data_IF_964484367961
#
_entry.id   IF_964484367961
#
_cell.length_a   1.000
_cell.length_b   1.000
_cell.length_c   1.000
_cell.angle_alpha   90.00
_cell.angle_beta   90.00
_cell.angle_gamma   90.00
#
_symmetry.space_group_name_H-M   'P 1'
#
loop_
_entity.id
_entity.type
_entity.pdbx_description
1 polymer ?
#
# COMPACT_ATOMS: atom_id res chain seq x y z
N UNK A 1 -34.55 -1.97 19.33
CA UNK A 1 -32.73 -2.72 19.45
C UNK A 1 -31.83 -1.54 18.70
N UNK A 2 -31.04 -1.63 19.08
CA UNK A 2 -30.04 -0.37 18.68
C UNK A 2 -29.37 -1.06 17.45
N UNK A 3 -29.39 -0.96 16.50
CA UNK A 3 -28.46 -1.20 15.52
C UNK A 3 -26.53 -0.66 14.71
N UNK A 4 -25.76 -1.09 14.74
CA UNK A 4 -24.88 -0.51 14.23
C UNK A 4 -24.98 -0.14 13.30
N UNK A 5 -24.62 1.43 12.69
CA UNK A 5 -24.53 1.91 11.64
C UNK A 5 -23.36 2.36 10.71
N UNK A 6 -23.26 2.19 9.67
CA UNK A 6 -22.22 2.75 8.77
C UNK A 6 -22.14 4.29 9.20
N UNK A 7 -20.75 5.02 9.14
CA UNK A 7 -20.97 6.23 9.13
C UNK A 7 -20.56 7.02 7.59
N UNK A 8 -22.18 7.44 7.36
CA UNK A 8 -22.21 7.98 6.25
C UNK A 8 -21.18 9.08 5.88
N UNK A 9 -20.85 9.81 6.53
CA UNK A 9 -19.53 10.69 6.19
C UNK A 9 -18.34 10.10 5.71
N UNK A 10 -17.95 8.83 6.00
CA UNK A 10 -17.24 8.05 6.01
C UNK A 10 -17.22 7.75 4.39
N UNK A 11 -18.36 7.13 4.41
CA UNK A 11 -18.69 6.14 2.94
C UNK A 11 -18.74 7.26 1.71
N UNK A 12 -18.88 8.54 1.72
CA UNK A 12 -18.73 9.15 1.03
C UNK A 12 -17.43 9.76 0.71
N UNK A 13 -16.35 9.41 1.32
CA UNK A 13 -14.97 9.43 1.31
C UNK A 13 -14.12 8.52 0.91
N UNK A 14 -14.37 6.98 1.45
CA UNK A 14 -13.49 6.00 1.26
C UNK A 14 -14.02 4.91 0.71
N UNK A 15 -13.40 4.05 -0.44
CA UNK A 15 -13.93 3.34 -0.92
C UNK A 15 -13.15 1.82 -0.44
N UNK A 16 -13.95 1.05 0.25
CA UNK A 16 -13.33 -0.44 0.29
C UNK A 16 -13.08 -1.24 -1.09
N UNK A 17 -11.91 -1.27 -1.43
CA UNK A 17 -11.53 -2.53 -2.11
C UNK A 17 -11.72 -3.92 -2.29
N UNK A 18 -12.24 -4.65 -3.30
CA UNK A 18 -12.05 -6.35 -2.88
C UNK A 18 -10.78 -6.96 -2.05
N UNK A 19 -9.68 -6.20 -2.57
CA UNK A 19 -8.97 -6.77 -1.54
C UNK A 19 -8.70 -6.47 -0.09
N UNK A 20 -9.62 -5.75 0.33
CA UNK A 20 -9.65 -4.99 1.74
C UNK A 20 -8.75 -3.80 2.32
N UNK A 21 -7.95 -3.08 0.84
CA UNK A 21 -7.37 -2.08 0.90
C UNK A 21 -8.39 -1.00 0.60
N UNK A 22 -7.95 -0.07 1.82
CA UNK A 22 -8.71 1.09 1.63
C UNK A 22 -8.33 2.44 0.69
N UNK A 23 -9.11 2.60 -0.66
CA UNK A 23 -9.19 3.91 -1.35
C UNK A 23 -9.71 5.37 -1.10
N UNK A 24 -8.93 6.25 -0.95
CA UNK A 24 -8.82 7.59 -0.95
C UNK A 24 -8.43 8.73 -1.82
N UNK A 25 -8.92 9.44 -2.10
CA UNK A 25 -8.87 11.06 -2.86
C UNK A 25 -7.23 11.73 -2.26
N UNK A 26 -6.42 12.31 -2.82
CA UNK A 26 -5.75 13.04 -2.49
C UNK A 26 -6.54 14.62 -1.85
N UNK A 27 -5.58 15.54 -1.04
CA UNK A 27 -5.97 16.64 -0.11
C UNK A 27 -5.27 17.58 -1.20
N UNK A 28 -5.67 18.64 -0.85
CA UNK A 28 -5.09 20.07 -1.44
C UNK A 28 -5.10 20.36 -2.89
N UNK A 29 -5.88 20.08 -3.99
CA UNK A 29 -6.07 20.13 -4.96
C UNK A 29 -7.60 20.98 -5.35
N UNK A 30 -8.40 21.62 -4.59
CA UNK A 30 -9.35 22.37 -4.57
C UNK A 30 -9.26 24.30 -4.96
N UNK A 31 -8.01 24.55 -4.72
CA UNK A 31 -7.89 26.26 -4.50
C UNK A 31 -6.45 26.19 -4.33
N UNK A 32 -6.42 26.99 -4.71
CA UNK A 32 -4.06 28.12 -4.77
C UNK A 32 -3.67 27.17 -5.73
N UNK A 33 -4.22 26.33 -6.92
CA UNK A 33 -3.30 25.98 -7.39
C UNK A 33 -1.89 26.80 -8.36
N UNK A 34 -2.17 28.06 -8.24
CA UNK A 34 -0.78 28.76 -9.03
C UNK A 34 0.05 28.57 -8.02
N UNK A 35 0.57 28.39 -7.16
CA UNK A 35 1.41 28.53 -6.07
C UNK A 35 1.41 26.52 -5.98
N UNK A 36 0.92 26.11 -6.89
CA UNK A 36 1.61 24.14 -6.89
C UNK A 36 2.04 24.05 -8.47
N UNK A 37 2.92 23.58 -8.34
CA UNK A 37 3.87 22.68 -9.55
C UNK A 37 3.14 22.07 -10.37
N UNK A 38 3.29 21.83 -11.48
CA UNK A 38 2.99 20.89 -12.76
C UNK A 38 2.77 19.22 -12.07
N UNK A 39 4.23 18.88 -11.81
CA UNK A 39 4.48 17.92 -11.38
C UNK A 39 3.49 17.35 -9.73
N UNK A 40 2.91 18.53 -9.14
CA UNK A 40 2.46 18.36 -7.86
C UNK A 40 1.18 17.70 -8.12
N UNK A 41 0.58 18.87 -9.09
CA UNK A 41 -0.28 18.66 -9.25
C UNK A 41 -1.27 17.63 -10.21
N UNK A 42 -0.25 16.66 -10.73
CA UNK A 42 -0.44 15.30 -11.70
C UNK A 42 -0.25 14.81 -10.54
N UNK A 43 0.25 14.33 -9.41
CA UNK A 43 0.68 13.56 -8.39
C UNK A 43 -1.05 13.78 -7.63
N UNK A 44 -1.41 14.86 -7.46
CA UNK A 44 -3.00 15.27 -6.83
C UNK A 44 -3.92 14.67 -7.39
N UNK A 45 -3.99 14.83 -8.94
CA UNK A 45 -5.04 14.24 -9.72
C UNK A 45 -5.29 12.65 -9.29
N UNK A 46 -4.33 11.37 -8.90
CA UNK A 46 -4.59 10.37 -8.58
C UNK A 46 -5.13 9.51 -7.28
N UNK A 47 -5.78 8.75 -7.03
CA UNK A 47 -6.10 8.19 -5.78
C UNK A 47 -5.14 7.63 -4.98
N UNK A 48 -4.58 7.87 -3.98
CA UNK A 48 -3.87 6.81 -3.00
C UNK A 48 -4.56 5.94 -2.02
N UNK A 49 -3.90 4.37 -1.56
CA UNK A 49 -4.14 3.77 -0.88
C UNK A 49 -3.59 4.39 0.78
N UNK A 50 -4.86 4.03 1.62
CA UNK A 50 -4.12 4.22 3.16
C UNK A 50 -3.02 3.13 3.80
N UNK A 51 -2.60 4.48 4.48
CA UNK A 51 -1.75 3.87 5.70
C UNK A 51 -2.38 2.34 6.41
N UNK A 52 -1.56 1.41 6.69
CA UNK A 52 -2.10 0.55 7.41
C UNK A 52 -2.59 0.96 8.77
N UNK A 53 -2.43 2.09 9.27
CA UNK A 53 -2.26 2.47 10.88
C UNK A 53 -3.39 3.55 10.63
N UNK A 54 -4.03 4.39 9.61
CA UNK A 54 -5.28 5.14 9.51
C UNK A 54 -6.42 4.16 8.89
N UNK A 55 -5.95 3.00 8.24
CA UNK A 55 -6.71 1.57 8.05
C UNK A 55 -7.57 1.02 8.83
N UNK A 56 -6.94 1.21 9.78
CA UNK A 56 -7.17 0.67 10.86
C UNK A 56 -8.34 1.05 11.49
N UNK A 57 -8.19 2.63 11.60
CA UNK A 57 -9.14 3.34 12.27
C UNK A 57 -10.40 3.49 11.26
N UNK A 58 -10.57 3.87 10.00
CA UNK A 58 -11.51 3.52 9.27
C UNK A 58 -12.33 2.63 9.24
N UNK A 59 -11.64 1.31 9.17
CA UNK A 59 -12.12 0.35 9.25
C UNK A 59 -13.29 0.37 10.37
N UNK A 60 -13.58 0.73 11.70
CA UNK A 60 -14.64 0.74 12.75
C UNK A 60 -15.52 1.54 12.17
N UNK A 61 -15.52 2.89 11.15
CA UNK A 61 -16.66 3.27 10.44
C UNK A 61 -17.53 2.43 9.80
N UNK A 62 -17.22 0.76 9.27
CA UNK A 62 -17.73 0.59 8.38
C UNK A 62 -17.51 -1.15 8.67
N UNK A 63 -18.77 -0.97 9.55
CA UNK A 63 -19.16 -2.22 10.55
C UNK A 63 -19.35 -3.71 9.84
N UNK A 64 -20.07 -3.11 8.18
CA UNK A 64 -21.00 -4.09 7.45
C UNK A 64 -20.11 -4.28 6.03
N UNK A 65 -18.82 -3.83 6.15
CA UNK A 65 -18.14 -3.79 4.86
C UNK A 65 -16.74 -3.70 4.98
N UNK A 66 -15.91 -4.22 5.85
CA UNK A 66 -14.60 -3.94 6.35
C UNK A 66 -14.00 -5.36 6.06
N UNK A 67 -13.43 -5.98 4.85
CA UNK A 67 -12.92 -7.04 4.20
C UNK A 67 -11.06 -6.92 5.55
N UNK A 68 -11.04 -8.11 5.66
CA UNK A 68 -9.66 -7.91 6.69
C UNK A 68 -8.67 -7.95 5.52
N UNK A 69 -7.62 -7.38 5.18
CA UNK A 69 -6.71 -7.56 4.22
C UNK A 69 -5.83 -8.58 5.18
N UNK A 70 -5.46 -10.10 4.25
CA UNK A 70 -4.33 -10.60 4.95
C UNK A 70 -2.94 -9.99 4.95
N UNK A 71 -1.78 -10.40 5.67
CA UNK A 71 -0.61 -9.75 5.97
C UNK A 71 0.20 -10.05 4.74
N UNK A 72 0.84 -9.43 4.56
CA UNK A 72 1.86 -9.60 3.22
C UNK A 72 2.75 -10.48 3.94
N UNK A 73 2.97 -11.55 3.56
CA UNK A 73 3.50 -12.91 4.35
C UNK A 73 5.09 -12.09 3.64
N UNK A 74 5.88 -11.42 5.13
CA UNK A 74 7.50 -11.43 4.63
C UNK A 74 7.89 -12.69 4.62
N UNK A 75 8.23 -12.93 3.61
CA UNK A 75 9.13 -14.00 2.97
C UNK A 75 10.71 -13.87 4.07
N UNK A 76 10.95 -14.21 5.36
CA UNK A 76 12.08 -14.30 5.40
C UNK A 76 12.96 -15.42 4.59
N UNK A 77 13.71 -15.23 4.00
CA UNK A 77 14.50 -15.95 3.94
C UNK A 77 15.07 -16.79 5.34
N UNK A 78 15.58 -17.73 5.43
CA UNK A 78 16.57 -18.40 6.32
C UNK A 78 17.39 -18.02 5.84
N UNK A 79 18.85 -17.73 7.21
CA UNK A 79 19.98 -17.30 6.54
C UNK A 79 20.87 -18.26 5.85
N UNK A 80 20.75 -19.89 5.66
CA UNK A 80 21.08 -20.62 4.85
C UNK A 80 20.78 -20.44 3.38
N UNK A 81 19.68 -19.80 3.16
CA UNK A 81 19.13 -19.56 1.85
C UNK A 81 20.22 -18.54 1.29
N UNK A 82 20.12 -17.39 2.48
CA UNK A 82 21.19 -16.32 1.60
C UNK A 82 22.60 -16.62 1.47
N UNK A 83 23.08 -17.59 2.21
CA UNK A 83 24.36 -18.30 1.87
C UNK A 83 24.54 -19.11 0.75
N UNK A 84 23.63 -19.75 0.01
CA UNK A 84 23.68 -20.34 -1.12
C UNK A 84 23.28 -19.37 -2.36
N UNK A 85 22.62 -18.69 -1.93
CA UNK A 85 23.23 -17.45 -3.20
C UNK A 85 24.17 -16.65 -3.06
N UNK A 86 24.57 -16.54 -1.97
CA UNK A 86 25.82 -16.10 -2.19
C UNK A 86 26.84 -17.07 -2.71
N UNK A 87 27.15 -18.15 -2.47
CA UNK A 87 28.24 -18.95 -3.16
C UNK A 87 27.86 -19.01 -4.96
N UNK A 88 26.81 -19.56 -5.02
CA UNK A 88 26.33 -19.20 -6.77
C UNK A 88 26.45 -18.11 -7.29
N UNK A 89 26.12 -16.86 -6.63
CA UNK A 89 26.97 -15.94 -7.47
C UNK A 89 28.42 -15.65 -7.44
N UNK A 90 29.39 -15.98 -6.60
CA UNK A 90 30.66 -16.09 -6.78
C UNK A 90 31.38 -17.21 -8.00
N UNK A 91 30.51 -18.48 -7.63
CA UNK A 91 30.85 -19.55 -9.03
C UNK A 91 30.41 -18.96 -10.25
N UNK A 92 29.77 -18.22 -10.28
CA UNK A 92 29.22 -17.12 -11.62
C UNK A 92 30.39 -16.18 -12.08
N UNK A 93 30.78 -15.57 -11.19
CA UNK A 93 31.78 -14.83 -11.24
C UNK A 93 33.01 -15.07 -11.67
N UNK A 94 34.13 -16.22 -11.00
CA UNK A 94 34.77 -17.45 -11.11
C UNK A 94 34.33 -17.84 -12.71
N UNK A 95 33.05 -18.22 -12.93
CA UNK A 95 33.45 -19.13 -14.14
C UNK A 95 33.67 -17.67 -15.75
N UNK A 96 32.92 -16.28 -15.41
CA UNK A 96 33.35 -15.10 -16.15
C UNK A 96 34.50 -15.07 -16.58
N UNK A 97 35.22 -14.88 -15.20
CA UNK A 97 36.70 -14.65 -15.72
C UNK A 97 37.87 -15.98 -15.81
N UNK A 98 37.38 -16.92 -16.15
CA UNK A 98 38.21 -17.98 -17.03
C UNK A 98 37.44 -18.32 -18.66
N UNK A 99 36.82 -17.46 -18.89
CA UNK A 99 35.94 -17.16 -20.47
C UNK A 99 37.27 -16.24 -20.91
N UNK A 100 37.79 -15.08 -20.13
CA UNK A 100 38.72 -14.72 -20.95
C UNK A 100 39.76 -15.39 -20.72
#
# INVERSE_FOLDING_TARGET
MPKLKTKSGAKKRFKVLASGKIKSTQANKRHNMRKLGNRQLRTLRGTTILDQVETRRVRAYFPYNSKRRKPKQVISFTDEQIREFSELGEKILSQIENIN
#
